data_IF_886940467065
#
_entry.id   IF_886940467065
#
_cell.length_a   1.000
_cell.length_b   1.000
_cell.length_c   1.000
_cell.angle_alpha   90.00
_cell.angle_beta   90.00
_cell.angle_gamma   90.00
#
_symmetry.space_group_name_H-M   'P 1'
#
loop_
_entity.id
_entity.type
_entity.pdbx_description
1 polymer ?
#
# COMPACT_ATOMS: atom_id res chain seq x y z
N UNK A 1 38.40 -20.25 -66.08
CA UNK A 1 37.89 -20.70 -65.06
C UNK A 1 37.75 -19.16 -64.66
N UNK A 2 36.92 -18.72 -64.23
CA UNK A 2 36.55 -17.46 -63.90
C UNK A 2 36.11 -17.65 -62.49
N UNK A 3 36.26 -17.10 -61.62
CA UNK A 3 36.16 -17.26 -60.62
C UNK A 3 34.86 -16.65 -59.67
N UNK A 4 33.56 -16.85 -59.39
CA UNK A 4 33.17 -15.81 -59.04
C UNK A 4 32.83 -16.66 -57.61
N UNK A 5 33.13 -15.30 -56.53
CA UNK A 5 32.79 -14.79 -55.18
C UNK A 5 31.87 -14.15 -54.60
N UNK A 6 30.66 -15.72 -54.51
CA UNK A 6 29.34 -15.22 -53.62
C UNK A 6 29.61 -14.33 -52.43
N UNK A 7 29.14 -13.15 -52.25
CA UNK A 7 29.37 -12.43 -51.25
C UNK A 7 27.90 -12.73 -50.39
N UNK A 8 28.19 -13.20 -49.80
CA UNK A 8 26.62 -13.26 -48.33
C UNK A 8 26.75 -12.32 -48.11
N UNK A 9 25.57 -11.66 -48.17
CA UNK A 9 25.24 -9.80 -47.44
C UNK A 9 24.07 -11.05 -45.95
N UNK A 10 25.10 -10.39 -44.66
CA UNK A 10 24.70 -10.94 -43.40
C UNK A 10 24.09 -9.56 -43.29
N UNK A 11 22.56 -9.78 -43.49
CA UNK A 11 21.21 -8.60 -42.55
C UNK A 11 21.67 -8.91 -41.07
N UNK A 12 21.78 -7.67 -40.69
CA UNK A 12 22.34 -7.89 -39.06
C UNK A 12 20.61 -7.08 -39.00
N UNK A 13 19.71 -7.74 -37.90
CA UNK A 13 18.46 -7.13 -37.36
C UNK A 13 18.70 -7.09 -36.29
N UNK A 14 19.25 -5.91 -36.36
CA UNK A 14 19.06 -4.98 -34.70
C UNK A 14 17.99 -4.51 -34.25
N UNK A 15 17.52 -5.62 -33.51
CA UNK A 15 16.05 -6.13 -32.42
C UNK A 15 16.29 -4.46 -31.64
N UNK A 16 15.56 -4.16 -31.90
CA UNK A 16 15.58 -2.52 -30.82
C UNK A 16 14.64 -3.10 -29.70
N UNK A 17 15.63 -3.66 -28.63
CA UNK A 17 14.94 -3.59 -27.23
C UNK A 17 14.59 -2.49 -27.08
N UNK A 18 13.47 -1.79 -27.77
CA UNK A 18 12.71 -0.79 -26.61
C UNK A 18 13.12 -1.04 -24.93
N UNK A 19 14.12 -0.60 -24.69
CA UNK A 19 13.84 -0.56 -23.12
C UNK A 19 12.32 0.48 -22.85
N UNK A 20 11.28 -0.37 -22.29
CA UNK A 20 10.14 0.51 -22.16
C UNK A 20 10.45 1.42 -20.76
N UNK A 21 10.26 2.70 -21.20
CA UNK A 21 10.69 3.80 -20.00
C UNK A 21 9.82 2.83 -18.92
N UNK A 22 10.40 2.80 -17.53
CA UNK A 22 10.27 2.82 -16.26
C UNK A 22 8.48 3.91 -16.39
N UNK A 23 7.27 3.02 -15.72
CA UNK A 23 5.82 3.41 -15.66
C UNK A 23 6.55 4.55 -14.53
N UNK A 24 5.90 5.56 -14.25
CA UNK A 24 5.91 6.60 -13.61
C UNK A 24 4.51 7.30 -12.97
N UNK A 25 4.29 7.65 -11.80
CA UNK A 25 2.87 7.99 -11.45
C UNK A 25 1.99 9.04 -12.56
N UNK A 26 3.31 9.91 -13.22
CA UNK A 26 2.66 10.65 -14.50
C UNK A 26 2.54 9.96 -15.55
N UNK A 27 2.65 8.79 -15.70
CA UNK A 27 2.27 7.94 -17.43
C UNK A 27 1.19 6.71 -16.29
N UNK A 28 1.26 6.59 -15.26
CA UNK A 28 0.00 5.60 -14.58
C UNK A 28 -1.37 5.83 -15.29
N UNK A 29 -2.52 5.03 -15.80
CA UNK A 29 -3.70 4.95 -16.35
C UNK A 29 -4.40 4.64 -15.41
N UNK A 30 -3.64 2.97 -14.90
CA UNK A 30 -4.90 2.43 -13.61
C UNK A 30 -3.75 2.29 -12.52
N UNK A 31 -4.28 2.35 -11.10
CA UNK A 31 -3.79 2.10 -9.74
C UNK A 31 -4.27 1.03 -9.33
N UNK A 32 -4.04 -0.44 -9.18
CA UNK A 32 -4.70 -1.15 -8.42
C UNK A 32 -4.13 -1.66 -6.69
N UNK A 33 -4.99 -0.74 -5.33
CA UNK A 33 -4.51 -1.15 -4.35
C UNK A 33 -4.97 -2.37 -3.77
N UNK A 34 -4.30 -2.77 -3.29
CA UNK A 34 -4.40 -4.24 -1.99
C UNK A 34 -4.23 -3.56 -0.61
N UNK A 35 -4.35 -4.11 -0.14
CA UNK A 35 -4.31 -4.18 1.57
C UNK A 35 -4.98 -4.21 2.75
N UNK A 36 -4.34 -3.21 3.50
CA UNK A 36 -4.71 -4.20 5.17
C UNK A 36 -4.63 -5.25 6.22
N UNK A 37 -4.55 -5.81 7.27
CA UNK A 37 -4.67 -4.75 8.44
C UNK A 37 -3.22 -4.81 8.69
N UNK A 38 -2.89 -3.74 10.05
CA UNK A 38 -1.89 -3.89 10.72
C UNK A 38 -2.05 -4.47 11.96
N UNK A 39 -2.99 -4.08 12.33
CA UNK A 39 -3.55 -5.25 14.37
C UNK A 39 -4.71 -5.12 14.15
N UNK A 40 -5.31 -6.26 14.68
CA UNK A 40 -6.79 -6.42 15.17
C UNK A 40 -7.69 -5.61 13.76
N UNK A 41 -7.64 -5.94 12.81
CA UNK A 41 -9.12 -5.43 11.77
C UNK A 41 -9.05 -3.80 11.33
N UNK A 42 -8.12 -3.11 11.91
CA UNK A 42 -7.47 -1.56 11.15
C UNK A 42 -7.22 -1.93 10.12
N UNK A 43 -7.62 -0.14 9.58
CA UNK A 43 -6.82 -0.10 8.09
C UNK A 43 -6.28 1.12 7.81
N UNK A 44 -5.28 1.45 7.21
CA UNK A 44 -5.14 2.68 6.38
C UNK A 44 -5.24 2.88 5.14
N UNK A 45 -5.39 1.98 4.33
CA UNK A 45 -5.56 2.04 3.09
C UNK A 45 -7.38 1.82 2.52
N UNK A 46 -8.18 1.20 3.19
CA UNK A 46 -9.18 0.94 2.53
C UNK A 46 -10.40 2.33 2.18
N UNK A 47 -11.14 2.24 1.49
CA UNK A 47 -11.88 3.02 1.24
C UNK A 47 -13.48 2.69 0.97
N UNK A 48 -13.96 1.78 0.88
CA UNK A 48 -14.95 1.16 1.00
C UNK A 48 -15.85 0.94 -0.64
N UNK A 49 -14.74 0.89 -1.61
CA UNK A 49 -14.87 0.75 -2.95
C UNK A 49 -15.35 -1.24 -2.72
N UNK A 50 -16.71 -1.21 -3.90
CA UNK A 50 -17.07 -2.69 -3.80
C UNK A 50 -17.09 -3.07 -5.37
N UNK A 51 -16.25 -4.01 -6.07
CA UNK A 51 -15.88 -3.97 -7.62
C UNK A 51 -17.14 -5.33 -7.76
N UNK A 52 -17.37 -6.22 -6.80
CA UNK A 52 -18.74 -6.88 -6.80
C UNK A 52 -20.30 -5.69 -7.25
N UNK A 53 -20.26 -4.74 -6.87
CA UNK A 53 -21.24 -3.88 -7.26
C UNK A 53 -21.06 -3.34 -8.54
N UNK A 54 -19.62 -3.85 -9.30
CA UNK A 54 -19.96 -3.05 -10.50
C UNK A 54 -18.00 -2.32 -10.59
N UNK A 55 -17.25 -2.37 -11.72
CA UNK A 55 -16.00 -1.67 -12.02
C UNK A 55 -15.91 -0.46 -12.00
N UNK A 56 -17.39 0.31 -11.96
CA UNK A 56 -17.44 1.80 -11.87
C UNK A 56 -18.15 2.12 -10.69
N UNK A 57 -18.51 1.38 -9.81
CA UNK A 57 -19.15 1.42 -8.39
C UNK A 57 -18.16 2.60 -7.60
N UNK A 58 -19.22 3.44 -7.00
CA UNK A 58 -18.88 4.89 -6.57
C UNK A 58 -17.47 3.95 -5.33
N UNK A 59 -16.80 5.11 -4.73
CA UNK A 59 -16.23 5.00 -3.87
C UNK A 59 -17.00 5.43 -2.52
N UNK A 60 -17.62 5.28 -1.41
CA UNK A 60 -17.64 5.51 -0.28
C UNK A 60 -17.39 6.60 0.45
N UNK A 61 -15.69 6.67 0.52
CA UNK A 61 -14.88 7.41 1.36
C UNK A 61 -14.47 7.05 2.73
N UNK A 62 -15.12 5.71 2.73
CA UNK A 62 -14.98 5.03 3.77
C UNK A 62 -13.52 4.84 4.53
N UNK A 63 -13.16 5.99 5.60
CA UNK A 63 -11.54 5.40 6.15
C UNK A 63 -11.59 5.90 7.75
N UNK A 64 -10.64 5.54 8.17
CA UNK A 64 -10.50 5.79 9.44
C UNK A 64 -9.53 7.01 9.77
N UNK A 65 -9.17 7.76 8.43
CA UNK A 65 -8.29 8.94 9.13
C UNK A 65 -8.99 10.41 9.35
N UNK A 66 -10.44 10.64 9.14
CA UNK A 66 -11.16 11.18 9.27
C UNK A 66 -11.06 12.32 8.24
N UNK A 67 -10.58 11.74 6.74
CA UNK A 67 -10.83 12.29 5.95
C UNK A 67 -10.14 11.95 5.12
N UNK A 68 -9.70 12.06 3.77
CA UNK A 68 -8.92 11.34 2.93
C UNK A 68 -7.52 9.99 2.99
N UNK A 69 -7.78 9.24 3.21
CA UNK A 69 -6.56 8.22 3.01
C UNK A 69 -5.64 8.43 1.69
N UNK A 70 -4.12 8.23 2.17
CA UNK A 70 -3.22 8.07 1.23
C UNK A 70 -3.52 8.16 0.04
N UNK A 71 -4.38 6.67 -0.41
CA UNK A 71 -5.01 6.46 -1.69
C UNK A 71 -6.27 7.33 -2.54
N UNK A 72 -6.78 8.15 -1.84
CA UNK A 72 -7.97 9.24 -1.95
C UNK A 72 -6.88 10.11 -2.66
N UNK A 73 -5.95 11.09 -1.66
CA UNK A 73 -5.04 11.67 -1.96
C UNK A 73 -4.19 11.10 -3.33
N UNK A 74 -3.83 10.33 -3.33
CA UNK A 74 -2.99 9.91 -4.63
C UNK A 74 -3.86 10.28 -5.65
N UNK A 75 -4.98 9.28 -5.98
CA UNK A 75 -6.21 9.28 -6.74
C UNK A 75 -6.93 11.22 -7.40
N UNK A 76 -6.64 11.63 -6.16
CA UNK A 76 -7.18 12.97 -6.22
C UNK A 76 -6.35 14.14 -6.34
N UNK A 77 -5.76 14.57 -5.30
CA UNK A 77 -4.55 15.95 -5.28
C UNK A 77 -3.37 15.82 -5.69
N UNK A 78 -2.52 14.58 -5.93
CA UNK A 78 -1.74 14.42 -6.45
C UNK A 78 -1.55 13.83 -8.05
N UNK A 79 -3.06 13.03 -8.08
CA UNK A 79 -3.55 12.84 -9.41
C UNK A 79 -3.21 13.83 -10.64
N UNK A 80 -1.94 13.35 -11.54
CA UNK A 80 -1.30 14.23 -12.83
C UNK A 80 -2.12 13.95 -13.94
N UNK A 81 -3.25 12.11 -14.21
CA UNK A 81 -3.06 11.91 -15.22
C UNK A 81 -4.30 11.49 -15.57
N UNK A 82 -5.30 11.67 -14.53
CA UNK A 82 -6.54 11.17 -14.24
C UNK A 82 -6.17 9.65 -14.30
N UNK A 83 -5.66 9.03 -13.51
CA UNK A 83 -5.17 7.64 -12.72
C UNK A 83 -6.86 7.01 -12.56
N UNK A 84 -7.60 6.03 -12.94
CA UNK A 84 -8.39 5.20 -12.50
C UNK A 84 -7.35 4.98 -11.10
N UNK A 85 -8.07 4.53 -9.79
CA UNK A 85 -8.12 4.11 -8.61
C UNK A 85 -8.78 2.97 -8.45
N UNK A 86 -8.55 1.59 -8.75
CA UNK A 86 -9.42 0.62 -7.92
C UNK A 86 -9.03 0.06 -7.03
N UNK A 87 -9.25 0.48 -5.86
CA UNK A 87 -9.00 -0.16 -4.24
C UNK A 87 -10.10 -0.99 -3.76
N UNK A 88 -9.01 -2.52 -4.24
CA UNK A 88 -9.53 -3.82 -3.11
C UNK A 88 -9.16 -3.85 -2.24
N UNK A 89 -8.75 -3.18 -1.54
CA UNK A 89 -8.27 -2.96 0.20
C UNK A 89 -9.53 -2.98 0.89
N UNK A 90 -9.14 -3.57 2.07
CA UNK A 90 -10.69 -3.94 2.93
C UNK A 90 -10.05 -4.15 4.25
N UNK A 91 -11.23 -2.85 5.52
CA UNK A 91 -10.95 -2.77 6.28
C UNK A 91 -10.80 -4.17 7.50
N UNK A 92 -9.32 -4.12 7.83
CA UNK A 92 -9.02 -5.01 9.16
C UNK A 92 -8.46 -6.67 8.18
N UNK A 93 -8.26 -6.66 6.32
CA UNK A 93 -7.80 -7.69 5.92
C UNK A 93 -6.25 -8.41 7.24
N UNK A 94 -6.22 -9.59 6.47
CA UNK A 94 -4.88 -10.10 6.69
C UNK A 94 -4.85 -10.68 5.76
N UNK A 95 -2.87 -11.35 5.49
CA UNK A 95 -2.03 -11.66 4.18
C UNK A 95 -3.21 -13.00 4.45
N UNK A 96 -3.74 -13.88 4.50
CA UNK A 96 -4.79 -15.00 4.21
C UNK A 96 -5.62 -15.44 6.04
N UNK A 97 -6.90 -14.86 5.75
CA UNK A 97 -7.53 -15.81 6.59
C UNK A 97 -7.60 -16.92 7.41
N UNK A 98 -6.64 -17.90 7.28
CA UNK A 98 -6.21 -19.33 7.28
C UNK A 98 -5.31 -19.59 8.19
N UNK A 99 -4.05 -18.29 7.63
CA UNK A 99 -2.93 -17.59 8.36
C UNK A 99 -3.46 -17.07 10.12
N UNK A 100 -4.23 -16.33 9.14
CA UNK A 100 -4.17 -15.01 10.37
C UNK A 100 -6.03 -15.23 10.55
N UNK A 101 -6.15 -15.32 11.74
CA UNK A 101 -8.11 -15.32 11.69
C UNK A 101 -8.65 -13.65 11.77
N UNK A 102 -9.39 -13.27 10.77
CA UNK A 102 -9.63 -11.83 10.98
C UNK A 102 -10.77 -11.38 12.18
N UNK A 103 -10.47 -10.38 12.51
CA UNK A 103 -11.31 -9.79 13.30
C UNK A 103 -13.17 -10.25 13.32
N UNK A 104 -13.60 -10.24 11.66
CA UNK A 104 -14.85 -10.64 11.64
C UNK A 104 -14.76 -11.46 10.56
N UNK A 105 -15.29 -12.65 10.18
CA UNK A 105 -15.28 -13.26 8.83
C UNK A 105 -15.64 -13.00 7.63
N UNK A 106 -16.39 -12.14 7.57
CA UNK A 106 -16.58 -11.08 6.15
C UNK A 106 -15.84 -10.13 5.99
N UNK A 107 -14.01 -10.02 6.68
CA UNK A 107 -13.25 -9.19 5.99
C UNK A 107 -12.71 -10.01 4.94
N UNK A 108 -12.24 -9.46 4.07
CA UNK A 108 -11.72 -9.93 2.70
C UNK A 108 -10.36 -9.71 2.82
N UNK A 109 -9.52 -10.91 2.84
CA UNK A 109 -7.94 -11.17 3.46
C UNK A 109 -7.17 -10.72 1.77
N UNK A 110 -6.09 -10.56 2.36
CA UNK A 110 -4.91 -10.23 0.69
C UNK A 110 -5.35 -11.18 0.10
N UNK A 111 -5.70 -12.62 0.48
CA UNK A 111 -5.97 -13.56 -1.21
C UNK A 111 -7.13 -13.28 -1.84
N UNK A 112 -7.86 -12.97 -0.61
CA UNK A 112 -9.84 -12.51 -1.31
C UNK A 112 -9.32 -11.25 -2.11
N UNK A 113 -8.57 -10.67 -2.13
CA UNK A 113 -8.50 -9.38 -2.80
C UNK A 113 -8.11 -9.60 -3.84
N UNK A 114 -6.80 -10.03 -3.90
CA UNK A 114 -6.55 -10.93 -5.57
C UNK A 114 -7.43 -11.72 -6.22
N UNK A 115 -8.05 -12.40 -5.40
CA UNK A 115 -9.04 -13.19 -6.28
C UNK A 115 -10.24 -12.14 -6.96
N UNK A 116 -10.64 -11.26 -6.04
CA UNK A 116 -11.61 -10.14 -6.52
C UNK A 116 -10.92 -9.56 -8.16
N UNK A 117 -9.42 -9.32 -8.09
CA UNK A 117 -8.81 -8.83 -8.98
C UNK A 117 -9.02 -9.80 -10.22
N UNK A 118 -8.52 -11.26 -9.82
CA UNK A 118 -8.83 -11.70 -10.88
C UNK A 118 -9.98 -12.05 -11.34
N UNK A 119 -11.09 -12.26 -10.62
CA UNK A 119 -12.48 -12.20 -11.48
C UNK A 119 -12.98 -11.03 -11.98
N UNK A 120 -12.62 -10.03 -11.36
CA UNK A 120 -13.29 -8.57 -12.31
C UNK A 120 -11.90 -7.75 -13.51
N UNK A 121 -10.67 -7.92 -13.26
CA UNK A 121 -9.78 -7.49 -13.82
C UNK A 121 -8.81 -8.49 -14.95
N UNK A 122 -9.22 -9.68 -14.72
CA UNK A 122 -8.08 -10.85 -15.21
C UNK A 122 -9.49 -11.82 -15.86
N UNK A 123 -10.01 -11.88 -17.26
CA UNK A 123 -9.70 -11.02 -18.47
C UNK A 123 -9.80 -9.35 -18.23
N UNK A 124 -8.96 -8.38 -18.65
CA UNK A 124 -8.93 -7.24 -18.89
C UNK A 124 -10.10 -6.43 -19.53
N UNK A 125 -11.22 -5.47 -18.61
CA UNK A 125 -12.52 -5.54 -19.16
C UNK A 125 -12.43 -4.60 -20.15
N UNK A 126 -13.70 -4.59 -20.73
CA UNK A 126 -13.42 -2.20 -21.49
C UNK A 126 -13.73 -1.24 -20.47
N UNK A 127 -14.43 -1.46 -19.88
CA UNK A 127 -13.87 0.05 -18.21
C UNK A 127 -12.81 0.07 -17.98
N UNK A 128 -11.82 -0.91 -17.75
CA UNK A 128 -10.70 -0.50 -17.60
C UNK A 128 -9.38 -1.27 -18.11
N UNK A 129 -9.31 -0.73 -19.16
CA UNK A 129 -8.49 -1.13 -20.49
C UNK A 129 -7.35 -1.06 -19.32
N UNK A 130 -6.57 -1.98 -18.49
CA UNK A 130 -5.10 -2.18 -18.00
C UNK A 130 -4.42 -2.60 -18.88
N UNK A 131 -2.96 -2.29 -18.45
CA UNK A 131 -2.01 -3.23 -19.40
C UNK A 131 -0.58 -3.09 -18.36
N UNK A 132 0.39 -3.90 -18.66
CA UNK A 132 1.21 -4.41 -18.03
C UNK A 132 2.33 -2.40 -17.87
N UNK A 133 2.09 -1.54 -19.01
CA UNK A 133 2.44 -0.31 -19.45
C UNK A 133 1.89 0.76 -18.93
N UNK A 134 0.81 0.33 -18.50
CA UNK A 134 0.25 1.72 -17.56
C UNK A 134 -0.53 1.40 -16.45
N UNK A 135 -0.33 0.30 -15.30
CA UNK A 135 -0.99 0.20 -14.71
C UNK A 135 0.11 -0.33 -13.34
N UNK A 136 -0.01 0.41 -11.86
CA UNK A 136 0.49 0.09 -10.98
C UNK A 136 -0.13 -1.12 -9.86
N UNK A 137 0.34 -1.53 -9.25
CA UNK A 137 -0.06 -2.36 -8.01
C UNK A 137 0.48 -2.10 -6.65
N UNK A 138 -0.25 -1.88 -6.10
CA UNK A 138 0.16 -1.37 -4.70
C UNK A 138 -0.31 -1.60 -3.79
N UNK A 139 0.56 -1.65 -2.45
CA UNK A 139 -0.48 -2.18 -1.18
C UNK A 139 0.43 -2.12 0.25
N UNK A 140 -0.07 -2.78 1.36
CA UNK A 140 0.82 -3.69 2.50
C UNK A 140 0.08 -4.60 2.81
N UNK A 141 0.28 -5.99 3.45
CA UNK A 141 -0.30 -6.57 4.80
C UNK A 141 0.44 -7.10 5.84
N UNK A 142 -0.08 -6.83 7.09
CA UNK A 142 0.92 -6.93 7.93
C UNK A 142 -0.17 -7.78 9.10
N UNK A 143 0.28 -7.92 10.43
CA UNK A 143 -0.34 -8.38 11.36
C UNK A 143 0.31 -9.02 12.51
N UNK A 144 0.05 -8.59 13.49
CA UNK A 144 0.89 -9.05 15.12
C UNK A 144 -0.16 -9.38 15.94
N UNK A 145 0.42 -10.33 16.84
CA UNK A 145 -0.33 -10.51 17.93
C UNK A 145 0.94 -10.59 19.24
N UNK A 146 0.73 -10.65 20.35
CA UNK A 146 1.44 -11.13 21.59
C UNK A 146 2.11 -11.89 21.69
N UNK A 147 1.85 -13.09 20.41
CA UNK A 147 2.56 -14.58 20.63
C UNK A 147 3.63 -14.30 19.38
N UNK A 148 4.67 -13.86 19.44
CA UNK A 148 5.83 -13.60 18.65
C UNK A 148 5.79 -15.41 18.31
N UNK A 149 5.52 -15.66 17.07
CA UNK A 149 6.19 -17.07 16.71
C UNK A 149 7.00 -17.01 15.53
N UNK A 150 8.22 -17.42 16.02
CA UNK A 150 9.83 -17.51 15.54
C UNK A 150 9.14 -17.83 14.19
N UNK A 151 9.76 -17.27 13.01
CA UNK A 151 9.45 -17.55 11.72
C UNK A 151 8.03 -17.25 10.99
N UNK A 152 7.16 -16.88 11.80
CA UNK A 152 5.74 -16.71 11.22
C UNK A 152 5.83 -15.67 9.81
N UNK A 153 6.35 -14.40 10.03
CA UNK A 153 6.39 -13.34 9.56
C UNK A 153 7.26 -14.07 8.20
N UNK A 154 7.91 -15.02 8.05
CA UNK A 154 8.61 -15.92 6.85
C UNK A 154 7.26 -16.52 6.00
N UNK A 155 6.11 -17.83 6.95
CA UNK A 155 5.31 -17.87 6.51
C UNK A 155 4.30 -16.87 5.98
N UNK A 156 3.96 -16.14 6.47
CA UNK A 156 2.95 -14.73 5.54
C UNK A 156 3.49 -14.18 4.82
N UNK A 157 4.99 -14.09 4.30
CA UNK A 157 5.64 -13.47 3.48
C UNK A 157 5.46 -14.64 2.42
N UNK A 158 6.20 -15.68 2.92
CA UNK A 158 5.77 -16.44 1.61
C UNK A 158 4.44 -16.44 0.85
N UNK A 159 3.04 -16.45 1.79
CA UNK A 159 2.28 -16.19 1.21
C UNK A 159 1.92 -15.17 0.60
N UNK A 160 2.06 -14.05 1.31
CA UNK A 160 2.24 -12.56 0.33
C UNK A 160 2.56 -12.69 -1.02
N UNK A 161 3.59 -12.97 -1.22
CA UNK A 161 4.84 -13.13 -2.89
C UNK A 161 4.12 -13.93 -3.00
N UNK A 162 3.37 -14.72 -2.76
CA UNK A 162 2.46 -15.98 -3.79
C UNK A 162 1.19 -15.51 -4.14
N UNK A 163 0.63 -14.51 -3.65
CA UNK A 163 -0.44 -13.76 -4.48
C UNK A 163 0.48 -12.28 -5.40
N UNK A 164 1.48 -11.92 -5.00
CA UNK A 164 1.99 -11.21 -5.63
C UNK A 164 2.27 -11.63 -6.95
N UNK A 165 2.99 -13.22 -7.42
CA UNK A 165 3.23 -13.92 -8.18
C UNK A 165 1.64 -14.13 -9.06
N UNK A 166 0.59 -14.51 -8.38
CA UNK A 166 -0.43 -14.79 -9.34
C UNK A 166 -0.89 -13.10 -9.97
N UNK A 167 -0.72 -11.93 -8.91
CA UNK A 167 -1.16 -10.65 -9.75
C UNK A 167 0.25 -10.77 -11.27
N UNK A 168 1.59 -10.71 -11.09
CA UNK A 168 2.73 -10.78 -12.22
C UNK A 168 2.02 -12.06 -13.46
N UNK A 169 1.57 -13.11 -12.50
CA UNK A 169 0.98 -14.05 -14.15
C UNK A 169 -0.27 -14.03 -14.42
N UNK A 170 -0.67 -12.78 -14.23
CA UNK A 170 -2.16 -12.35 -14.68
C UNK A 170 -1.78 -10.91 -15.76
N UNK A 171 -0.32 -10.38 -15.97
CA UNK A 171 0.68 -9.07 -16.49
C UNK A 171 0.55 -8.12 -15.73
N UNK A 172 0.34 -7.98 -14.51
CA UNK A 172 0.63 -7.01 -13.68
C UNK A 172 2.56 -6.57 -13.38
N UNK A 173 3.60 -5.59 -13.63
CA UNK A 173 4.70 -5.81 -14.03
C UNK A 173 5.01 -4.69 -13.25
N UNK A 174 4.65 -3.19 -12.76
CA UNK A 174 5.11 -2.30 -11.92
C UNK A 174 4.17 -2.61 -10.57
N UNK A 175 5.04 -2.58 -9.54
CA UNK A 175 4.47 -2.85 -8.08
C UNK A 175 4.94 -1.67 -7.19
N UNK A 176 4.14 -1.23 -6.26
CA UNK A 176 4.59 -0.23 -5.09
C UNK A 176 3.94 -1.31 -3.86
N UNK A 177 5.39 -1.35 -3.27
CA UNK A 177 5.11 -2.08 -2.02
C UNK A 177 5.39 -0.86 -0.80
N UNK A 178 4.45 -1.14 0.62
CA UNK A 178 4.77 0.02 1.75
C UNK A 178 5.13 -1.18 2.77
N UNK A 179 5.97 -0.99 3.33
CA UNK A 179 6.83 -1.36 4.70
C UNK A 179 5.87 -0.91 5.76
N UNK A 180 6.22 -1.65 7.38
CA UNK A 180 5.09 -1.36 8.41
C UNK A 180 5.32 0.11 8.86
N UNK A 181 4.66 0.73 9.00
CA UNK A 181 4.96 2.07 10.05
C UNK A 181 5.19 2.20 11.43
N UNK A 182 6.54 2.71 12.16
CA UNK A 182 6.76 2.39 13.61
C UNK A 182 5.20 2.02 14.29
N UNK A 183 4.68 1.28 14.24
CA UNK A 183 3.58 0.97 15.04
C UNK A 183 3.69 1.24 16.87
N UNK A 184 5.20 0.63 17.23
CA UNK A 184 5.22 0.72 18.58
C UNK A 184 5.01 2.15 19.08
N UNK A 185 4.67 3.14 18.62
CA UNK A 185 4.77 4.47 18.61
C UNK A 185 3.50 5.16 18.45
N UNK A 186 2.51 4.40 17.97
CA UNK A 186 0.79 4.55 18.11
C UNK A 186 0.28 4.86 19.63
N UNK A 187 -0.38 5.09 20.13
CA UNK A 187 -1.34 5.17 21.50
C UNK A 187 -1.43 3.98 22.04
N UNK A 188 -2.14 3.46 20.79
CA UNK A 188 -2.37 1.77 21.71
C UNK A 188 -1.06 0.69 21.98
N UNK A 189 -0.01 1.24 21.55
CA UNK A 189 1.38 0.47 22.49
C UNK A 189 1.75 1.06 23.36
N UNK A 190 1.96 2.54 23.25
CA UNK A 190 2.34 3.37 23.77
C UNK A 190 1.42 2.83 25.70
N UNK A 191 0.41 3.01 25.52
CA UNK A 191 -0.31 2.71 27.22
C UNK A 191 -0.38 1.34 27.35
N UNK A 192 -0.10 0.61 26.68
CA UNK A 192 0.46 -0.52 27.06
C UNK A 192 1.98 -0.87 27.78
N UNK A 193 2.37 -0.30 27.17
CA UNK A 193 3.86 -0.15 28.46
C UNK A 193 5.20 -0.34 27.53
N UNK A 194 6.23 0.01 27.99
CA UNK A 194 8.04 -0.35 27.42
C UNK A 194 8.15 -1.84 26.83
N UNK A 195 7.67 -2.78 27.71
CA UNK A 195 7.72 -3.95 27.31
C UNK A 195 6.89 -4.42 25.91
N UNK A 196 5.63 -4.02 26.02
CA UNK A 196 5.36 -3.86 24.22
C UNK A 196 4.92 -3.47 23.14
N UNK A 197 6.08 -1.77 23.36
CA UNK A 197 6.69 -1.22 22.76
C UNK A 197 7.75 -1.82 22.08
N UNK A 198 8.64 -2.24 23.07
CA UNK A 198 9.87 -2.86 22.55
C UNK A 198 9.51 -4.30 21.70
N UNK A 199 8.42 -5.16 22.00
CA UNK A 199 8.08 -6.16 21.44
C UNK A 199 7.60 -6.11 19.88
N UNK A 200 6.66 -5.16 19.94
CA UNK A 200 5.76 -4.26 18.61
C UNK A 200 6.87 -4.07 17.86
N UNK A 201 8.22 -3.12 18.27
CA UNK A 201 9.23 -2.60 17.20
C UNK A 201 10.08 -3.45 16.71
N UNK A 202 10.01 -4.45 17.61
CA UNK A 202 11.35 -5.66 17.20
C UNK A 202 10.27 -7.00 16.18
N UNK A 203 9.11 -6.69 15.97
CA UNK A 203 8.18 -7.16 15.33
C UNK A 203 8.29 -6.92 13.86
N UNK A 204 8.29 -5.27 14.25
CA UNK A 204 7.67 -4.58 13.01
C UNK A 204 8.80 -4.51 12.08
N UNK A 205 10.24 -4.22 12.71
CA UNK A 205 11.89 -4.67 12.16
C UNK A 205 12.18 -5.86 11.65
N UNK A 206 11.54 -7.02 11.67
CA UNK A 206 11.74 -8.27 11.60
C UNK A 206 10.69 -8.26 10.10
N UNK A 207 9.62 -7.66 10.40
CA UNK A 207 9.16 -7.99 8.85
C UNK A 207 9.68 -7.16 7.69
N UNK A 208 9.87 -5.78 8.02
CA UNK A 208 9.96 -4.73 7.06
C UNK A 208 11.27 -5.64 6.66
N UNK A 209 12.25 -6.26 7.64
CA UNK A 209 13.61 -6.65 7.21
C UNK A 209 13.52 -7.60 5.95
N UNK A 210 12.58 -8.53 6.74
CA UNK A 210 11.97 -9.52 5.50
C UNK A 210 11.27 -9.13 4.40
N UNK A 211 10.43 -8.24 4.80
CA UNK A 211 9.77 -7.71 3.10
C UNK A 211 10.80 -6.59 2.00
N UNK A 212 11.77 -6.36 2.69
CA UNK A 212 12.79 -6.04 2.02
C UNK A 212 13.24 -6.87 1.29
N UNK A 213 14.10 -7.89 2.32
CA UNK A 213 14.81 -8.96 1.18
C UNK A 213 13.66 -9.81 0.33
N UNK A 214 12.84 -10.19 0.43
CA UNK A 214 11.67 -10.54 -0.65
C UNK A 214 11.38 -9.26 -1.72
N UNK A 215 11.07 -8.61 -1.77
CA UNK A 215 11.18 -7.43 -2.97
C UNK A 215 12.30 -7.47 -3.22
N UNK A 216 13.50 -7.52 -2.86
CA UNK A 216 14.79 -7.56 -3.55
C UNK A 216 14.68 -9.14 -4.53
N UNK A 217 14.51 -10.27 -3.71
CA UNK A 217 14.34 -11.47 -4.12
C UNK A 217 13.51 -11.79 -5.46
N UNK A 218 12.00 -10.68 -5.48
CA UNK A 218 11.15 -10.81 -6.42
C UNK A 218 11.71 -10.41 -7.96
N UNK A 219 12.52 -8.83 -7.79
CA UNK A 219 13.31 -8.46 -8.83
C UNK A 219 14.15 -9.14 -9.52
N UNK A 220 14.81 -9.88 -8.85
CA UNK A 220 15.92 -10.48 -9.55
C UNK A 220 14.98 -12.12 -10.22
N UNK A 221 14.63 -12.64 -9.90
CA UNK A 221 13.76 -13.69 -10.27
C UNK A 221 12.39 -13.46 -11.31
N UNK A 222 12.07 -12.66 -11.56
CA UNK A 222 11.39 -12.26 -12.51
C UNK A 222 11.77 -11.36 -13.20
N UNK A 223 11.27 -11.58 -14.50
CA UNK A 223 11.61 -11.16 -16.03
C UNK A 223 10.60 -10.03 -16.57
N UNK A 224 10.97 -9.30 -17.05
CA UNK A 224 9.74 -8.18 -18.00
C UNK A 224 9.00 -7.01 -16.93
N UNK A 225 9.49 -7.10 -15.66
CA UNK A 225 9.30 -6.33 -14.66
C UNK A 225 9.19 -4.62 -14.97
N UNK A 226 8.58 -3.93 -14.65
CA UNK A 226 8.60 -2.31 -14.83
C UNK A 226 9.24 -1.62 -13.49
N UNK A 227 8.44 -1.10 -13.31
CA UNK A 227 8.80 -0.24 -12.01
C UNK A 227 8.74 -0.79 -10.74
N UNK A 228 9.30 -1.01 -9.59
CA UNK A 228 9.19 -2.07 -8.50
C UNK A 228 9.76 -1.23 -7.50
N UNK A 229 8.88 -0.72 -6.60
CA UNK A 229 9.17 0.27 -5.70
C UNK A 229 9.11 -0.29 -4.03
N UNK A 230 9.43 0.14 -3.35
CA UNK A 230 9.35 -0.31 -1.52
C UNK A 230 9.83 0.90 -0.98
N UNK A 231 7.85 1.71 -0.77
CA UNK A 231 8.21 2.87 -0.22
C UNK A 231 8.34 2.30 1.74
N UNK A 232 9.15 3.14 2.12
CA UNK A 232 9.54 3.21 3.42
C UNK A 232 8.95 3.96 4.28
N UNK A 233 7.65 3.64 4.44
CA UNK A 233 6.67 4.57 5.29
C UNK A 233 6.95 4.27 6.99
N UNK A 234 7.86 2.84 7.29
CA UNK A 234 8.33 3.02 8.66
C UNK A 234 9.55 4.47 8.69
N UNK A 235 10.07 4.74 8.16
CA UNK A 235 11.30 6.11 7.64
C UNK A 235 10.40 7.09 8.28
N UNK A 236 9.67 7.34 6.99
CA UNK A 236 7.95 8.49 6.66
C UNK A 236 7.53 8.95 7.91
N UNK A 237 6.98 7.91 8.86
CA UNK A 237 6.43 8.40 9.96
C UNK A 237 7.37 8.70 11.15
N UNK A 238 8.10 7.72 11.29
CA UNK A 238 9.18 8.03 12.24
C UNK A 238 9.58 9.81 11.72
N UNK A 239 10.34 10.10 11.03
CA UNK A 239 10.30 11.40 10.37
C UNK A 239 9.25 12.61 10.77
N UNK A 240 8.06 12.34 10.32
CA UNK A 240 6.42 12.74 10.96
C UNK A 240 6.41 12.96 12.64
N UNK A 241 6.72 12.06 12.94
CA UNK A 241 6.58 11.65 14.73
C UNK A 241 7.94 12.61 14.99
N UNK A 242 9.15 12.72 14.98
CA UNK A 242 10.01 13.29 15.14
C UNK A 242 10.22 14.80 15.32
N UNK A 243 9.33 15.32 14.16
CA UNK A 243 8.89 16.77 13.65
C UNK A 243 7.59 17.29 14.08
N UNK A 244 6.82 16.46 14.85
CA UNK A 244 5.41 16.31 14.69
C UNK A 244 5.39 18.06 14.71
N UNK A 245 5.77 18.67 16.37
CA UNK A 245 5.16 20.04 16.09
C UNK A 245 5.63 20.96 15.21
N UNK A 246 7.19 20.82 14.33
CA UNK A 246 7.25 21.41 13.37
C UNK A 246 6.26 21.51 12.25
N UNK A 247 5.79 20.36 11.66
CA UNK A 247 4.48 20.65 11.17
C UNK A 247 3.62 20.30 10.98
N UNK A 248 3.19 20.61 12.60
CA UNK A 248 1.97 21.60 13.34
C UNK A 248 1.29 20.29 13.56
N UNK A 249 2.10 19.42 14.15
CA UNK A 249 0.98 18.03 14.76
C UNK A 249 1.02 18.75 16.30
N UNK A 250 -0.22 18.28 17.19
CA UNK A 250 -0.35 17.93 18.68
C UNK A 250 -0.35 16.87 18.85
N UNK A 251 0.19 16.27 20.10
CA UNK A 251 -0.37 15.44 20.89
C UNK A 251 0.72 14.19 20.50
N UNK A 252 2.03 13.99 19.94
CA UNK A 252 1.97 13.02 19.00
C UNK A 252 2.00 11.49 19.75
N UNK A 253 1.88 11.06 20.89
CA UNK A 253 2.01 10.56 22.19
C UNK A 253 0.70 9.52 22.29
N UNK A 254 -0.75 10.65 21.92
CA UNK A 254 -1.95 10.09 22.53
C UNK A 254 -2.90 11.02 20.81
N UNK A 255 -3.96 10.82 21.68
CA UNK A 255 -5.16 11.19 20.22
C UNK A 255 -6.22 12.51 21.58
N UNK A 256 -7.08 12.63 20.73
CA UNK A 256 -8.46 13.29 21.53
C UNK A 256 -9.56 12.72 21.40
N UNK A 257 -9.95 12.35 23.09
CA UNK A 257 -10.82 11.00 22.81
C UNK A 257 -12.12 11.77 21.89
N UNK A 258 -12.69 13.34 21.67
CA UNK A 258 -13.46 13.72 21.24
C UNK A 258 -13.57 13.50 19.83
N UNK A 259 -12.53 13.25 19.07
CA UNK A 259 -12.39 12.80 18.07
C UNK A 259 -12.31 11.60 17.35
N UNK A 260 -11.98 10.49 18.00
CA UNK A 260 -11.40 9.20 17.92
C UNK A 260 -12.53 8.57 17.00
N UNK A 261 -13.80 8.84 16.89
CA UNK A 261 -14.75 8.16 16.27
C UNK A 261 -15.70 9.04 14.56
N UNK A 262 -14.10 9.99 14.28
CA UNK A 262 -14.49 11.02 13.41
C UNK A 262 -14.89 12.52 14.24
N UNK A 263 -15.13 13.42 13.35
CA UNK A 263 -15.69 14.54 13.56
C UNK A 263 -16.69 14.91 12.24
N UNK A 264 -17.48 15.78 12.10
CA UNK A 264 -18.31 16.43 10.90
C UNK A 264 -17.85 17.01 9.80
N UNK A 265 -16.61 17.95 10.64
CA UNK A 265 -15.54 18.08 9.25
C UNK A 265 -13.82 18.83 9.58
N UNK A 266 -13.23 18.57 8.49
CA UNK A 266 -11.74 18.47 8.71
C UNK A 266 -11.42 20.04 9.95
N UNK A 267 -11.60 20.81 9.71
CA UNK A 267 -11.48 21.79 10.90
C UNK A 267 -12.39 21.86 12.06
N UNK A 268 -13.18 21.21 12.70
CA UNK A 268 -13.85 20.56 13.88
C UNK A 268 -12.86 20.62 14.95
N UNK A 269 -13.54 21.27 15.85
CA UNK A 269 -12.82 21.53 17.12
C UNK A 269 -13.94 22.00 18.32
N UNK A 270 -13.38 21.19 19.82
CA UNK A 270 -14.09 21.30 20.48
C UNK A 270 -12.97 22.09 21.71
N UNK A 271 -14.28 22.86 22.66
CA UNK A 271 -13.65 23.63 23.76
C UNK A 271 -12.62 23.21 24.41
N UNK A 272 -11.45 24.34 23.98
CA UNK A 272 -10.40 23.89 25.15
C UNK A 272 -8.92 22.77 23.87
N UNK A 273 -9.54 22.30 22.64
CA UNK A 273 -8.69 21.98 22.05
C UNK A 273 -8.52 22.36 20.71
N UNK A 274 -7.25 21.49 19.89
CA UNK A 274 -7.34 22.08 18.56
C UNK A 274 -7.61 21.33 17.69
N UNK A 275 -8.21 21.92 16.52
CA UNK A 275 -9.00 20.97 15.39
C UNK A 275 -8.52 19.75 14.83
N UNK A 276 -9.28 19.03 15.00
CA UNK A 276 -8.64 17.62 14.41
C UNK A 276 -7.72 17.27 13.61
N UNK A 277 -7.18 18.09 12.59
CA UNK A 277 -6.31 18.56 11.13
C UNK A 277 -5.07 18.92 12.07
N UNK A 278 -4.85 19.59 13.44
CA UNK A 278 -3.70 19.25 14.11
C UNK A 278 -3.38 18.31 14.84
N UNK A 279 -4.34 17.23 14.73
CA UNK A 279 -3.40 16.03 15.39
C UNK A 279 -2.52 15.10 14.55
N UNK A 280 -1.63 14.53 15.13
CA UNK A 280 -1.07 13.24 14.28
C UNK A 280 -1.89 11.97 14.31
N UNK A 281 -2.39 11.42 15.39
CA UNK A 281 -3.48 10.32 15.81
C UNK A 281 -5.02 10.77 15.59
N UNK A 282 -6.11 9.91 14.73
CA UNK A 282 -6.83 10.53 15.02
C UNK A 282 -8.03 10.22 16.41
N UNK A 283 -7.15 8.02 16.40
CA UNK A 283 -7.57 7.37 17.33
C UNK A 283 -6.29 6.91 18.24
N UNK A 284 -6.43 5.70 18.59
CA UNK A 284 -4.91 5.01 19.27
C UNK A 284 -4.03 4.13 18.36
N UNK A 285 -4.73 4.19 17.25
CA UNK A 285 -4.19 3.64 15.81
C UNK A 285 -3.82 4.10 14.71
N UNK A 286 -4.85 4.93 14.82
CA UNK A 286 -5.21 5.38 12.83
C UNK A 286 -4.42 7.22 13.09
N UNK A 287 -3.81 7.11 12.01
CA UNK A 287 -3.31 8.67 11.81
C UNK A 287 -4.28 9.46 10.90
N UNK A 288 -4.32 10.94 11.04
CA UNK A 288 -5.36 12.29 10.58
C UNK A 288 -4.93 11.97 8.84
N UNK A 289 -6.36 12.74 8.35
CA UNK A 289 -6.50 12.57 6.91
C UNK A 289 -4.32 13.79 6.51
N UNK A 290 -4.32 14.69 7.64
CA UNK A 290 -3.05 15.57 7.26
C UNK A 290 -1.51 14.98 7.31
N UNK A 291 -1.73 13.71 8.20
CA UNK A 291 -0.42 12.38 7.68
C UNK A 291 -0.64 11.18 6.30
N UNK A 292 -1.57 11.38 6.22
CA UNK A 292 -1.78 10.46 5.17
C UNK A 292 -1.66 11.59 3.88
N UNK A 293 -1.88 12.80 3.61
CA UNK A 293 -1.57 13.70 2.96
C UNK A 293 0.00 13.51 2.49
N UNK A 294 0.67 13.60 3.34
CA UNK A 294 2.14 13.82 3.49
C UNK A 294 2.76 12.61 3.05
N UNK A 295 2.11 11.85 3.45
CA UNK A 295 2.24 10.01 3.04
C UNK A 295 2.33 10.36 1.28
N UNK A 296 1.23 10.49 1.27
CA UNK A 296 0.48 9.98 -0.10
C UNK A 296 1.69 11.40 -1.49
N UNK A 297 1.87 12.82 -0.90
CA UNK A 297 3.10 13.55 -1.44
C UNK A 297 4.28 12.41 -1.66
N UNK A 298 4.56 12.09 -0.67
CA UNK A 298 5.90 11.44 -1.06
C UNK A 298 5.91 10.09 -1.44
N UNK A 299 4.83 9.33 -1.77
CA UNK A 299 4.31 8.25 -2.62
C UNK A 299 5.02 8.99 -4.07
N UNK A 300 3.74 9.71 -4.46
CA UNK A 300 3.91 10.25 -5.97
C UNK A 300 4.78 10.91 -6.29
N UNK A 301 6.07 11.89 -5.42
CA UNK A 301 7.54 11.95 -5.49
C UNK A 301 8.20 10.72 -5.49
N UNK A 302 8.26 9.57 -4.91
CA UNK A 302 9.15 8.47 -5.27
C UNK A 302 9.09 7.77 -6.31
N UNK A 303 7.46 7.55 -6.87
CA UNK A 303 7.23 7.33 -8.24
C UNK A 303 7.46 8.02 -9.45
N UNK A 304 7.94 9.18 -9.58
CA UNK A 304 7.98 10.26 -10.36
C UNK A 304 9.70 9.83 -11.23
#
# INVERSE_FOLDING_TARGET
MVTIRAFTALGSLLAFSCSASALTWGSTKYFFVFGDSYIFGDSYTTTGYNVSAGINSPTPGWTSSNGPNWVQYLGSTYNVTDTKVYNLAYGGATTDSKLVTPYLPTVQSFVDQVSLFSKYFSPVPPEAAWSSDNSLFGGNSWWWSNVTQAGFHKTLLDRYFSQVDELYNRGARSFLFLNVPPLERAPLFIEQGATTIKAVGASTDDFNKQLAQRVKQFQSTHKGLGQVTLYDAHKMFNVQLDNAEVLGFVNKTGYNAAYQNGTPESTYQVAGSKPVSSYFWLNSLHPTFGVHDIMARAISTVLS
#
